data_IF_490535336561
#
_entry.id   IF_490535336561
#
_cell.length_a   1.000
_cell.length_b   1.000
_cell.length_c   1.000
_cell.angle_alpha   90.00
_cell.angle_beta   90.00
_cell.angle_gamma   90.00
#
_symmetry.space_group_name_H-M   'P 1'
#
loop_
_entity.id
_entity.type
_entity.pdbx_description
1 polymer ?
#
# COMPACT_ATOMS: atom_id res chain seq x y z
N UNK A 1 3.84 4.01 12.37
CA UNK A 1 3.54 3.44 11.50
C UNK A 1 3.27 2.18 12.14
N UNK A 2 2.25 1.85 11.13
CA UNK A 2 1.16 0.68 11.41
C UNK A 2 2.15 -0.52 11.00
N UNK A 3 2.31 -1.86 11.96
CA UNK A 3 3.01 -3.08 11.03
C UNK A 3 1.32 -3.96 11.63
N UNK A 4 1.73 -5.10 10.39
CA UNK A 4 1.24 -6.26 10.46
C UNK A 4 0.20 -6.92 9.92
N UNK A 5 -0.09 -5.74 9.04
CA UNK A 5 -1.31 -6.10 8.21
C UNK A 5 -0.99 -7.35 7.13
N UNK A 6 -2.10 -8.06 7.45
CA UNK A 6 -1.94 -9.36 6.86
C UNK A 6 -3.51 -9.47 6.25
N UNK A 7 -4.22 -9.99 4.88
CA UNK A 7 -5.29 -10.14 4.56
C UNK A 7 -6.09 -9.03 5.09
N UNK A 8 -7.46 -9.27 5.20
CA UNK A 8 -8.51 -8.69 5.44
C UNK A 8 -9.06 -8.60 7.03
N UNK A 9 -8.09 -9.58 7.79
CA UNK A 9 -8.08 -9.63 9.17
C UNK A 9 -7.10 -8.64 10.09
N UNK A 10 -6.12 -8.22 9.70
CA UNK A 10 -4.91 -7.18 10.08
C UNK A 10 -5.01 -6.33 9.08
N UNK A 11 -5.89 -5.43 9.27
CA UNK A 11 -5.73 -4.03 8.10
C UNK A 11 -5.93 -2.51 8.68
N UNK A 12 -5.83 -1.76 8.16
CA UNK A 12 -5.77 -0.77 8.55
C UNK A 12 -6.92 0.18 8.17
N UNK A 13 -7.58 1.05 8.77
CA UNK A 13 -8.08 2.00 7.99
C UNK A 13 -8.38 3.27 8.81
N UNK A 14 -8.03 4.52 7.17
CA UNK A 14 -8.61 5.75 7.73
C UNK A 14 -9.68 6.21 7.92
N UNK A 15 -10.28 7.19 8.36
CA UNK A 15 -12.02 7.27 8.76
C UNK A 15 -11.86 8.94 8.41
N UNK A 16 -13.09 9.49 8.18
CA UNK A 16 -13.07 10.59 8.12
C UNK A 16 -12.87 11.96 7.06
N UNK A 17 -12.14 11.15 6.20
CA UNK A 17 -11.41 11.39 4.69
C UNK A 17 -12.72 12.24 3.77
N UNK A 18 -11.90 13.95 4.34
CA UNK A 18 -13.15 15.06 3.06
C UNK A 18 -12.96 14.90 2.15
N UNK A 19 -13.65 15.09 1.12
CA UNK A 19 -13.40 14.81 -0.36
C UNK A 19 -14.23 15.75 -1.52
N UNK A 20 -14.16 15.97 -2.46
CA UNK A 20 -15.13 16.69 -3.35
C UNK A 20 -16.22 15.94 -4.46
N UNK A 21 -16.19 14.30 -4.25
CA UNK A 21 -16.72 13.86 -5.29
C UNK A 21 -16.11 13.19 -6.21
N UNK A 22 -14.98 13.97 -6.79
CA UNK A 22 -14.37 13.70 -7.95
C UNK A 22 -12.85 12.60 -7.65
N UNK A 23 -12.41 12.04 -8.87
CA UNK A 23 -11.08 11.09 -8.54
C UNK A 23 -10.09 12.12 -8.37
N UNK A 24 -9.38 11.40 -7.07
CA UNK A 24 -8.02 12.01 -6.96
C UNK A 24 -6.68 11.54 -6.38
N UNK A 25 -5.42 11.89 -6.40
CA UNK A 25 -4.48 11.37 -5.99
C UNK A 25 -4.14 11.13 -4.89
N UNK A 26 -4.06 9.85 -4.35
CA UNK A 26 -3.63 8.74 -2.45
C UNK A 26 -2.30 8.86 -2.42
N UNK A 27 -1.28 9.35 -1.77
CA UNK A 27 -0.18 8.62 -2.02
C UNK A 27 0.34 8.05 -0.33
N UNK A 28 0.67 6.80 -0.74
CA UNK A 28 0.99 5.53 0.76
C UNK A 28 1.84 5.73 0.85
N UNK A 29 2.45 6.12 1.88
CA UNK A 29 3.72 6.33 2.82
C UNK A 29 4.22 5.01 3.43
N UNK A 30 4.96 3.95 3.42
CA UNK A 30 5.04 3.01 3.64
C UNK A 30 6.77 2.50 3.98
N UNK A 31 7.18 1.60 4.80
CA UNK A 31 8.78 0.58 4.77
C UNK A 31 8.17 -0.44 4.56
N UNK A 32 9.10 -1.36 3.29
CA UNK A 32 9.20 -2.59 3.46
C UNK A 32 10.42 -2.70 3.49
N UNK A 33 11.04 -3.56 4.13
CA UNK A 33 11.86 -4.42 4.84
C UNK A 33 12.36 -5.80 4.03
N UNK A 34 10.97 -5.97 2.83
CA UNK A 34 11.59 -7.27 2.53
C UNK A 34 12.88 -6.94 1.17
N UNK A 35 13.62 -7.70 1.60
CA UNK A 35 15.29 -7.62 0.87
C UNK A 35 14.82 -8.33 -0.35
N UNK A 36 13.92 -7.36 -1.36
CA UNK A 36 14.10 -7.82 -2.73
C UNK A 36 15.19 -6.81 -3.71
N UNK A 37 16.13 -6.09 -3.02
CA UNK A 37 16.96 -5.89 -3.23
C UNK A 37 16.98 -4.90 -4.45
N UNK A 38 16.02 -4.21 -4.47
CA UNK A 38 15.77 -3.22 -5.75
C UNK A 38 16.75 -1.98 -6.37
N UNK A 39 17.55 -2.64 -7.30
CA UNK A 39 18.67 -1.62 -7.60
C UNK A 39 19.73 -1.71 -6.71
N UNK A 40 20.00 -2.51 -5.30
CA UNK A 40 21.38 -2.58 -4.51
C UNK A 40 22.24 -4.03 -4.77
N UNK A 41 21.47 -4.75 -5.72
CA UNK A 41 22.53 -5.88 -6.37
C UNK A 41 22.56 -5.93 -7.92
N UNK A 42 24.36 -5.47 -8.44
CA UNK A 42 24.31 -5.44 -9.83
C UNK A 42 24.35 -6.88 -10.20
N UNK A 43 24.42 -7.92 -9.99
CA UNK A 43 24.73 -9.23 -10.49
C UNK A 43 23.47 -10.05 -10.33
N UNK A 44 21.57 -9.62 -10.45
CA UNK A 44 20.83 -10.29 -10.53
C UNK A 44 20.86 -11.98 -10.31
N UNK A 45 21.29 -12.27 -8.87
CA UNK A 45 21.15 -13.74 -8.13
C UNK A 45 20.81 -13.57 -6.99
N UNK A 46 20.03 -14.47 -6.13
CA UNK A 46 19.07 -14.11 -5.69
C UNK A 46 19.14 -13.86 -4.36
N UNK A 47 17.88 -13.24 -2.99
CA UNK A 47 18.13 -12.47 -1.97
C UNK A 47 19.43 -13.23 -0.93
N UNK A 48 19.88 -12.37 -0.20
CA UNK A 48 21.22 -12.78 1.03
C UNK A 48 20.65 -14.19 1.78
N UNK A 49 19.34 -14.44 1.38
CA UNK A 49 19.34 -16.08 1.83
C UNK A 49 18.80 -17.31 1.39
N UNK A 50 19.18 -16.51 0.36
CA UNK A 50 19.34 -17.90 -1.59
C UNK A 50 17.57 -18.51 -1.92
N UNK A 51 16.46 -17.50 -1.41
CA UNK A 51 15.06 -17.97 -1.57
C UNK A 51 14.59 -17.32 -3.27
N UNK A 52 13.95 -17.61 -3.62
CA UNK A 52 13.06 -17.18 -4.92
C UNK A 52 12.86 -15.48 -4.76
N UNK A 53 12.62 -14.29 -6.10
CA UNK A 53 12.61 -13.40 -5.25
C UNK A 53 11.27 -12.64 -4.81
N UNK A 54 10.46 -13.15 -3.79
CA UNK A 54 9.29 -13.81 -3.88
C UNK A 54 8.49 -13.08 -2.62
N UNK A 55 8.81 -11.99 -2.07
CA UNK A 55 8.38 -10.83 -1.45
C UNK A 55 8.10 -9.79 -1.76
N UNK A 56 7.56 -9.67 -3.03
CA UNK A 56 6.69 -8.60 -2.97
C UNK A 56 5.30 -8.08 -2.07
N UNK A 57 5.80 -7.00 -1.70
CA UNK A 57 4.17 -6.93 -0.67
C UNK A 57 3.56 -6.22 -1.47
N UNK A 58 2.05 -6.77 -1.30
CA UNK A 58 0.71 -5.70 -2.24
C UNK A 58 -0.08 -5.77 -0.87
N UNK A 59 -0.65 -4.59 -1.06
CA UNK A 59 -1.68 -3.97 -0.40
C UNK A 59 -2.76 -4.08 -0.73
N UNK A 60 -3.95 -4.18 -0.48
CA UNK A 60 -5.14 -4.06 -1.14
C UNK A 60 -5.26 -2.78 -0.52
N UNK A 61 -6.27 -1.93 -1.10
CA UNK A 61 -6.87 -0.78 -0.96
C UNK A 61 -8.40 -0.69 -1.30
N UNK A 62 -9.26 -0.29 -0.16
CA UNK A 62 -11.18 -0.39 -0.43
C UNK A 62 -11.51 0.85 0.18
N UNK A 63 -11.93 1.52 -0.87
CA UNK A 63 -12.97 2.90 -0.39
C UNK A 63 -14.26 2.77 0.27
N UNK A 64 -14.42 2.86 0.86
CA UNK A 64 -16.36 2.77 1.42
C UNK A 64 -16.88 1.39 1.67
N UNK A 65 -15.65 0.82 1.72
CA UNK A 65 -16.16 -0.54 1.54
C UNK A 65 -16.80 -1.76 0.81
N UNK A 66 -15.60 -0.26 -0.20
CA UNK A 66 -16.66 -1.30 -1.48
C UNK A 66 -15.64 -1.96 -2.21
N UNK A 67 -15.99 -3.57 -1.86
CA UNK A 67 -15.04 -4.77 -2.12
C UNK A 67 -15.32 -5.15 -3.80
N UNK A 68 -15.92 -4.45 -4.34
CA UNK A 68 -15.78 -4.91 -5.73
C UNK A 68 -14.90 -4.43 -6.93
N UNK A 69 -14.14 -3.33 -6.26
CA UNK A 69 -13.55 -2.56 -6.34
C UNK A 69 -12.04 -1.99 -5.44
N UNK A 70 -11.53 -3.56 -5.57
CA UNK A 70 -10.46 -3.61 -4.99
C UNK A 70 -9.39 -2.84 -5.53
N UNK A 71 -8.20 -2.46 -5.40
CA UNK A 71 -7.00 -1.50 -5.95
C UNK A 71 -6.28 -2.07 -5.46
N UNK A 72 -4.91 -2.65 -6.36
CA UNK A 72 -3.96 -2.71 -5.78
C UNK A 72 -2.71 -2.23 -5.70
N UNK A 73 -2.46 -1.78 -4.20
CA UNK A 73 -0.77 -1.14 -3.97
C UNK A 73 -0.14 -1.72 -4.18
N UNK A 74 1.10 -1.69 -4.95
CA UNK A 74 2.33 -2.16 -4.89
C UNK A 74 2.75 -1.32 -3.79
N UNK A 75 4.15 -2.32 -3.33
CA UNK A 75 5.01 -1.66 -1.98
C UNK A 75 6.35 -2.21 -2.63
N UNK A 76 7.53 -1.91 -3.15
CA UNK A 76 8.66 -2.12 -3.63
C UNK A 76 9.16 -2.16 -2.14
N UNK A 77 10.92 -2.86 -2.25
CA UNK A 77 11.31 -2.66 -0.98
C UNK A 77 12.06 -1.05 -0.98
N UNK A 78 11.96 -0.81 0.09
CA UNK A 78 12.14 0.52 0.70
C UNK A 78 13.74 0.73 1.57
N UNK A 79 14.69 -0.50 1.46
CA UNK A 79 15.63 -0.72 3.01
C UNK A 79 14.68 -0.49 4.57
N UNK A 80 15.56 -0.92 5.68
CA UNK A 80 15.47 -1.07 6.50
C UNK A 80 15.52 0.60 6.99
N UNK A 81 14.40 1.32 7.56
CA UNK A 81 14.99 2.83 7.87
C UNK A 81 14.25 3.60 6.92
N UNK A 82 13.84 3.19 5.62
CA UNK A 82 13.51 4.28 5.20
C UNK A 82 12.08 4.34 4.38
N UNK A 83 11.29 5.48 4.60
CA UNK A 83 9.87 5.22 3.86
C UNK A 83 9.65 6.03 2.05
N UNK A 84 9.38 5.25 1.59
CA UNK A 84 8.72 5.48 0.23
C UNK A 84 7.27 5.52 0.43
N UNK A 85 6.74 5.97 -0.99
CA UNK A 85 5.58 6.57 -1.31
C UNK A 85 4.93 5.89 -2.95
N UNK A 86 4.11 5.11 -2.51
CA UNK A 86 3.19 5.29 -3.92
C UNK A 86 1.99 5.17 -4.16
N UNK A 87 1.83 6.31 -5.19
CA UNK A 87 0.44 6.59 -5.36
C UNK A 87 -0.84 5.92 -6.11
N UNK A 88 -2.13 5.84 -5.85
CA UNK A 88 -3.09 5.63 -6.25
C UNK A 88 -4.39 6.82 -6.54
N UNK A 89 -4.97 6.61 -7.69
CA UNK A 89 -5.74 7.92 -8.23
C UNK A 89 -7.26 6.94 -8.15
N UNK A 90 -7.66 7.70 -6.74
CA UNK A 90 -9.08 6.98 -6.07
C UNK A 90 -10.38 7.93 -6.12
N UNK A 91 -11.50 7.71 -6.42
CA UNK A 91 -12.47 8.52 -6.11
C UNK A 91 -13.53 7.98 -4.55
N UNK A 92 -13.23 9.12 -4.01
CA UNK A 92 -13.74 9.30 -2.95
C UNK A 92 -15.18 10.74 -3.18
N UNK A 93 -15.86 10.09 -2.44
CA UNK A 93 -17.16 10.58 -2.47
C UNK A 93 -17.00 12.14 -1.69
N UNK A 94 -18.43 12.64 -2.39
CA UNK A 94 -18.46 14.49 -1.44
C UNK A 94 -18.42 13.83 0.15
N UNK A 95 -17.60 15.28 0.96
CA UNK A 95 -17.85 15.13 2.30
C UNK A 95 -17.24 14.37 2.73
N UNK A 96 -16.99 14.37 4.49
CA UNK A 96 -16.01 13.80 5.60
C UNK A 96 -15.98 12.07 5.80
N UNK A 97 -17.37 11.72 5.50
CA UNK A 97 -17.76 10.01 5.59
C UNK A 97 -16.58 8.99 4.45
N UNK A 98 -15.78 9.38 4.22
CA UNK A 98 -14.88 8.27 3.23
C UNK A 98 -14.07 7.51 4.15
N UNK A 99 -13.76 6.23 4.09
CA UNK A 99 -13.03 5.86 4.48
C UNK A 99 -12.33 4.77 3.56
N UNK A 100 -10.81 4.70 3.94
CA UNK A 100 -9.90 4.09 3.22
C UNK A 100 -9.52 2.52 4.13
N UNK A 101 -9.47 1.49 3.75
CA UNK A 101 -9.09 0.33 4.44
C UNK A 101 -8.35 0.07 3.47
N UNK A 102 -6.66 -0.38 4.11
CA UNK A 102 -5.90 -0.86 3.47
C UNK A 102 -5.30 -2.56 4.26
N UNK A 103 -5.36 -3.15 3.52
CA UNK A 103 -5.30 -4.86 3.94
C UNK A 103 -4.49 -5.34 3.52
N UNK A 104 -4.16 -6.60 3.34
CA UNK A 104 -3.04 -7.40 2.61
C UNK A 104 -3.76 -8.29 1.47
N UNK A 105 -3.00 -7.98 0.17
CA UNK A 105 -3.54 -8.67 -1.15
C UNK A 105 -2.90 -9.43 -1.16
N UNK A 106 -2.82 -11.05 -2.05
CA UNK A 106 -2.34 -12.61 -2.36
C UNK A 106 -0.55 -11.56 -2.84
N UNK A 107 0.11 -12.02 -3.36
CA UNK A 107 1.26 -12.11 -4.44
C UNK A 107 1.20 -13.19 -4.70
N UNK A 108 0.98 -14.55 -4.37
CA UNK A 108 1.03 -15.63 -4.91
C UNK A 108 1.66 -16.83 -3.49
N UNK A 109 2.24 -15.91 -2.73
CA UNK A 109 3.04 -16.55 -1.74
C UNK A 109 2.55 -16.03 -0.39
N UNK A 110 2.00 -15.19 -0.09
CA UNK A 110 1.57 -14.81 1.08
C UNK A 110 0.23 -12.86 0.88
N UNK A 111 -0.20 -13.03 1.64
CA UNK A 111 -0.98 -12.06 1.92
C UNK A 111 -0.58 -10.67 2.66
N UNK A 112 0.67 -10.43 3.12
CA UNK A 112 1.29 -9.72 3.59
C UNK A 112 1.39 -8.14 2.97
N UNK A 113 1.36 -7.07 3.54
CA UNK A 113 1.13 -6.00 3.35
C UNK A 113 2.27 -4.95 3.95
N UNK A 114 2.77 -3.97 3.39
CA UNK A 114 3.64 -3.70 3.99
C UNK A 114 4.04 -2.93 4.89
N UNK A 115 4.21 -2.05 6.06
CA UNK A 115 4.28 -1.41 7.24
C UNK A 115 3.82 -0.35 6.76
N UNK A 116 2.66 1.27 7.14
CA UNK A 116 2.16 2.14 6.87
C UNK A 116 2.40 3.27 7.91
N UNK A 117 2.75 4.18 7.15
CA UNK A 117 3.37 5.28 8.03
C UNK A 117 2.60 6.31 7.92
N UNK A 118 1.73 6.53 6.50
CA UNK A 118 0.71 7.76 6.57
C UNK A 118 0.03 7.79 5.53
N UNK A 119 -1.09 8.45 4.88
CA UNK A 119 -1.59 8.68 3.40
C UNK A 119 -1.49 10.31 3.38
N UNK A 120 -1.45 10.22 2.36
CA UNK A 120 -1.73 12.08 1.58
C UNK A 120 -2.65 11.99 0.64
N UNK A 121 -3.32 12.64 0.82
CA UNK A 121 -4.57 13.01 0.19
C UNK A 121 -4.80 14.58 -0.39
N UNK A 122 -4.34 14.38 -2.43
CA UNK A 122 -3.98 15.33 -2.83
C UNK A 122 -5.74 16.06 -3.28
N UNK A 123 -5.73 18.04 -3.36
CA UNK A 123 -6.61 18.14 -4.03
C UNK A 123 -7.05 17.17 -5.42
N UNK A 124 -8.25 16.86 -5.98
CA UNK A 124 -8.48 16.57 -7.21
C UNK A 124 -7.75 17.72 -8.63
N UNK A 125 -8.12 16.93 -9.01
CA UNK A 125 -8.26 18.00 -10.51
C UNK A 125 -8.87 18.53 -11.45
N UNK A 126 -8.55 19.73 -11.23
CA UNK A 126 -9.77 21.05 -12.34
C UNK A 126 -10.62 20.77 -13.29
#
# INVERSE_FOLDING_TARGET
>A
MVIGINGNDNALTFTGVERTGKPQWVSFWYENIDDSSFGNNPGGSPDRKGSDWDIKRISSVTVNGDTSNVQSLYQHDTNKGTVLSTPLKLTLKKGKNNTIKIGGLSNGFGTQGASMAKIVVYPSES
#
